data_IF_895020195258
#
_entry.id   IF_895020195258
#
_cell.length_a   1.000
_cell.length_b   1.000
_cell.length_c   1.000
_cell.angle_alpha   90.00
_cell.angle_beta   90.00
_cell.angle_gamma   90.00
#
_symmetry.space_group_name_H-M   'P 1'
#
loop_
_entity.id
_entity.type
_entity.pdbx_description
1 polymer ?
#
# COMPACT_ATOMS: atom_id res chain seq x y z
N UNK A 1 57.12 40.21 21.96
CA UNK A 1 56.19 40.37 20.65
C UNK A 1 55.82 38.80 19.66
N UNK A 2 56.87 37.81 20.25
CA UNK A 2 55.82 36.61 19.37
C UNK A 2 54.68 35.71 19.89
N UNK A 3 54.54 35.66 21.30
CA UNK A 3 53.41 34.95 21.62
C UNK A 3 52.21 35.37 21.46
N UNK A 4 52.21 36.54 21.18
CA UNK A 4 50.79 36.79 21.00
C UNK A 4 50.47 36.59 19.58
N UNK A 5 51.63 37.06 18.51
CA UNK A 5 51.31 36.60 17.25
C UNK A 5 51.19 34.98 17.09
N UNK A 6 51.74 33.57 17.74
CA UNK A 6 51.87 32.76 17.77
C UNK A 6 50.40 32.22 18.28
N UNK A 7 49.64 33.08 19.38
CA UNK A 7 48.31 32.58 19.95
C UNK A 7 47.51 33.20 19.18
N UNK A 8 47.40 34.39 18.53
CA UNK A 8 46.75 34.46 17.17
C UNK A 8 46.29 33.52 16.17
N UNK A 9 47.66 32.94 15.49
CA UNK A 9 47.63 32.57 14.40
C UNK A 9 46.97 31.19 14.80
N UNK A 10 47.26 30.21 16.17
CA UNK A 10 46.61 28.62 17.11
C UNK A 10 45.20 29.07 16.55
N UNK A 11 44.33 30.33 17.52
CA UNK A 11 43.10 30.91 17.52
C UNK A 11 42.75 30.93 15.92
N UNK A 12 43.29 31.48 15.47
CA UNK A 12 42.51 31.41 13.86
C UNK A 12 42.13 29.81 13.25
N UNK A 13 43.67 28.69 13.37
CA UNK A 13 43.53 27.93 12.83
C UNK A 13 42.53 27.21 13.35
N UNK A 14 42.38 27.21 14.94
CA UNK A 14 41.36 26.36 16.04
C UNK A 14 39.77 26.58 15.25
N UNK A 15 39.50 27.81 14.92
CA UNK A 15 38.45 29.00 14.68
C UNK A 15 37.86 28.23 13.23
N UNK A 16 38.80 28.48 12.25
CA UNK A 16 38.63 27.86 10.96
C UNK A 16 38.32 26.20 10.90
N UNK A 17 39.12 25.39 11.18
CA UNK A 17 38.56 24.11 12.17
C UNK A 17 37.15 23.86 12.33
N UNK A 18 37.00 24.56 13.51
CA UNK A 18 35.58 24.19 13.91
C UNK A 18 34.41 24.68 13.30
N UNK A 19 34.46 26.15 11.99
CA UNK A 19 34.06 26.53 11.15
C UNK A 19 33.61 25.24 10.20
N UNK A 20 35.01 24.68 9.37
CA UNK A 20 34.81 23.30 9.01
C UNK A 20 34.10 22.20 9.28
N UNK A 21 34.33 21.64 10.65
CA UNK A 21 33.40 20.54 11.38
C UNK A 21 32.30 21.09 11.23
N UNK A 22 31.23 22.19 11.57
CA UNK A 22 30.05 22.63 11.90
C UNK A 22 29.66 22.95 10.19
N UNK A 23 30.15 23.15 9.23
CA UNK A 23 29.52 23.16 7.89
C UNK A 23 29.31 21.59 7.56
N UNK A 24 30.90 20.94 8.24
CA UNK A 24 29.92 19.14 7.17
C UNK A 24 28.99 18.55 8.33
N UNK A 25 28.66 19.25 9.51
CA UNK A 25 28.10 18.46 10.07
C UNK A 25 26.24 19.04 9.76
N UNK A 26 26.13 20.28 9.50
CA UNK A 26 25.73 20.32 8.44
C UNK A 26 24.72 20.02 7.32
N UNK A 27 25.74 19.93 6.57
CA UNK A 27 25.58 19.52 5.38
C UNK A 27 25.13 17.85 5.69
N UNK A 28 25.38 17.00 6.60
CA UNK A 28 25.75 15.82 6.52
C UNK A 28 23.58 15.69 7.07
N UNK A 29 23.34 16.42 8.31
CA UNK A 29 22.04 17.05 8.96
C UNK A 29 20.88 17.26 8.08
N UNK A 30 21.26 17.65 6.92
CA UNK A 30 20.81 18.45 5.53
C UNK A 30 20.22 17.04 4.69
N UNK A 31 21.14 16.04 4.58
CA UNK A 31 21.14 14.87 3.80
C UNK A 31 20.29 13.61 4.18
N UNK A 32 20.31 13.86 5.72
CA UNK A 32 19.48 13.11 6.66
C UNK A 32 17.77 13.68 6.94
N UNK A 33 17.74 14.61 6.72
CA UNK A 33 16.48 15.58 6.77
C UNK A 33 15.61 14.74 5.61
N UNK A 34 16.40 15.60 4.60
CA UNK A 34 15.84 14.74 2.77
C UNK A 34 15.82 13.88 3.24
N UNK A 35 16.36 12.94 3.23
CA UNK A 35 16.03 11.38 3.25
C UNK A 35 14.64 10.84 4.55
N UNK A 36 14.68 11.65 5.53
CA UNK A 36 13.13 11.70 6.36
C UNK A 36 12.55 12.16 5.47
N UNK A 37 12.41 13.39 5.05
CA UNK A 37 11.18 13.43 4.47
C UNK A 37 10.69 12.55 3.60
N UNK A 38 11.80 12.43 2.65
CA UNK A 38 11.41 11.17 1.53
C UNK A 38 10.75 9.94 1.66
N UNK A 39 11.24 9.92 3.19
CA UNK A 39 10.51 8.48 3.12
C UNK A 39 9.07 8.29 3.92
N UNK A 40 9.16 9.48 4.39
CA UNK A 40 7.89 10.46 5.17
C UNK A 40 7.08 10.54 4.16
N UNK A 41 6.96 11.23 2.85
CA UNK A 41 6.33 11.47 1.75
C UNK A 41 6.37 10.55 0.74
N UNK A 42 6.74 9.81 1.07
CA UNK A 42 6.65 8.54 -0.16
C UNK A 42 5.36 8.03 -0.36
N UNK A 43 4.61 7.57 -1.25
CA UNK A 43 3.55 6.68 -1.86
C UNK A 43 3.95 5.50 -1.13
N UNK A 44 2.62 5.02 -0.49
CA UNK A 44 2.71 3.32 -0.15
C UNK A 44 1.83 2.45 -0.50
N UNK A 45 2.05 1.60 -2.09
CA UNK A 45 0.77 0.89 -1.94
C UNK A 45 0.77 -0.43 -1.13
N UNK A 46 -0.69 -0.59 -0.89
CA UNK A 46 -0.37 -2.14 -0.34
C UNK A 46 -1.81 -3.00 -0.96
N UNK A 47 -1.77 -4.36 -0.94
CA UNK A 47 -2.54 -5.28 -1.70
C UNK A 47 -2.77 -6.34 -0.90
N UNK A 48 -4.76 -6.47 -0.48
CA UNK A 48 -5.08 -7.47 0.90
C UNK A 48 -6.35 -8.05 -0.50
N UNK A 49 -6.50 -8.97 0.16
CA UNK A 49 -7.52 -9.90 -0.10
C UNK A 49 -8.58 -10.08 1.18
N UNK A 50 -9.89 -10.32 0.80
CA UNK A 50 -10.85 -10.60 1.67
C UNK A 50 -11.96 -11.63 1.08
N UNK A 51 -12.14 -12.63 2.06
CA UNK A 51 -13.49 -13.27 1.68
C UNK A 51 -14.89 -12.65 2.03
N UNK A 52 -15.56 -12.33 1.23
CA UNK A 52 -17.25 -11.69 1.55
C UNK A 52 -18.21 -12.48 1.42
N UNK A 53 -19.33 -13.34 2.20
CA UNK A 53 -20.40 -14.06 2.14
C UNK A 53 -21.43 -13.27 2.26
N UNK A 54 -22.32 -12.11 1.51
CA UNK A 54 -23.27 -11.83 1.48
C UNK A 54 -24.44 -12.54 1.07
N UNK A 55 -24.82 -13.62 1.11
CA UNK A 55 -25.51 -14.33 0.08
C UNK A 55 -24.74 -15.23 -0.99
N UNK A 56 -23.54 -14.31 -1.90
CA UNK A 56 -23.20 -14.94 -2.88
C UNK A 56 -21.74 -14.95 -2.18
N UNK A 57 -20.83 -15.96 -2.66
CA UNK A 57 -19.19 -16.50 -2.16
C UNK A 57 -18.70 -15.09 -3.37
N UNK A 58 -18.11 -14.62 -2.60
CA UNK A 58 -16.89 -13.46 -3.34
C UNK A 58 -15.77 -12.93 -2.74
N UNK A 59 -14.68 -12.95 -3.64
CA UNK A 59 -13.12 -12.66 -3.03
C UNK A 59 -12.96 -11.31 -3.56
N UNK A 60 -13.00 -10.11 -2.34
CA UNK A 60 -12.36 -8.73 -2.45
C UNK A 60 -11.04 -8.82 -2.39
N UNK A 61 -10.48 -8.27 -3.69
CA UNK A 61 -8.68 -7.71 -3.48
C UNK A 61 -9.00 -6.35 -3.17
N UNK A 62 -8.32 -5.66 -2.96
CA UNK A 62 -8.35 -4.42 -2.30
C UNK A 62 -6.74 -3.39 -2.13
N UNK A 63 -6.88 -2.80 -3.13
CA UNK A 63 -5.49 -1.71 -3.31
C UNK A 63 -5.89 -0.29 -3.01
N UNK A 64 -5.29 -0.27 -1.53
CA UNK A 64 -4.73 1.05 -1.21
C UNK A 64 -3.82 2.01 -0.86
N UNK A 65 -3.51 2.85 -0.87
CA UNK A 65 -2.41 3.85 -0.85
C UNK A 65 -2.33 3.68 0.95
N UNK A 66 -1.26 3.54 1.81
CA UNK A 66 -1.10 3.98 3.19
C UNK A 66 -0.11 4.96 3.30
N UNK A 67 0.58 5.77 2.03
CA UNK A 67 1.59 6.73 2.10
C UNK A 67 0.56 8.22 2.12
N UNK A 68 1.43 9.05 2.31
CA UNK A 68 1.30 10.07 2.59
C UNK A 68 0.95 11.17 1.26
N UNK A 69 1.39 10.59 0.04
CA UNK A 69 1.56 10.73 -1.06
C UNK A 69 0.82 10.26 -1.97
N UNK A 70 0.30 11.03 -3.48
CA UNK A 70 -0.42 9.87 -4.71
C UNK A 70 0.83 8.68 -5.23
N UNK A 71 -0.35 7.96 -5.59
CA UNK A 71 0.61 7.22 -6.15
C UNK A 71 0.10 6.93 -7.82
N UNK A 72 1.02 7.23 -8.67
CA UNK A 72 0.19 7.19 -9.90
C UNK A 72 0.99 5.55 -10.49
N UNK A 73 -0.05 4.81 -10.94
CA UNK A 73 0.01 3.21 -11.39
C UNK A 73 0.77 2.99 -12.51
N UNK A 74 1.60 2.74 -13.34
CA UNK A 74 2.56 2.23 -14.54
C UNK A 74 1.79 0.65 -14.71
N UNK A 75 2.11 0.13 -13.89
CA UNK A 75 2.08 -1.50 -14.41
C UNK A 75 1.40 -2.06 -13.14
N UNK A 76 0.70 -3.00 -13.29
CA UNK A 76 0.05 -3.89 -12.33
C UNK A 76 0.19 -5.40 -13.32
N UNK A 77 1.08 -6.61 -12.21
CA UNK A 77 0.48 -7.63 -13.05
C UNK A 77 0.93 -8.70 -11.94
N UNK A 78 -0.05 -9.46 -12.09
CA UNK A 78 -0.36 -11.22 -11.55
C UNK A 78 0.25 -11.91 -12.08
N UNK A 79 0.57 -12.80 -11.45
CA UNK A 79 1.69 -13.92 -11.46
C UNK A 79 0.33 -15.22 -12.05
N UNK A 80 -0.87 -15.24 -11.57
CA UNK A 80 -1.45 -16.13 -12.10
C UNK A 80 -2.58 -15.33 -12.99
N UNK A 81 -3.54 -16.12 -14.17
CA UNK A 81 -4.52 -15.72 -15.01
C UNK A 81 -5.44 -15.65 -14.10
N UNK A 82 -6.31 -14.34 -14.13
CA UNK A 82 -7.81 -13.88 -13.46
C UNK A 82 -8.51 -13.43 -14.45
N UNK A 83 -8.17 -13.90 -15.81
CA UNK A 83 -9.07 -13.79 -16.30
C UNK A 83 -10.60 -14.80 -16.37
N UNK A 84 -11.51 -14.79 -16.19
CA UNK A 84 -13.23 -15.23 -16.31
C UNK A 84 -13.27 -15.25 -14.62
N UNK A 85 -12.35 -14.88 -13.60
CA UNK A 85 -12.88 -14.65 -12.38
C UNK A 85 -13.98 -13.12 -11.96
N UNK A 86 -13.99 -12.64 -13.00
CA UNK A 86 -14.95 -11.34 -12.44
C UNK A 86 -16.42 -11.35 -12.94
N UNK A 87 -17.04 -11.60 -11.23
CA UNK A 87 -18.43 -11.63 -12.28
C UNK A 87 -19.55 -10.50 -13.24
N UNK A 88 -19.97 -11.58 -14.14
CA UNK A 88 -20.57 -10.92 -15.02
C UNK A 88 -19.55 -9.85 -16.22
N UNK A 89 -18.21 -10.42 -16.39
CA UNK A 89 -16.98 -9.58 -17.19
C UNK A 89 -16.24 -10.53 -17.12
N UNK A 90 -16.54 -11.50 -18.01
CA UNK A 90 -15.17 -13.07 -18.10
C UNK A 90 -13.88 -12.50 -19.13
N UNK A 91 -14.08 -11.40 -20.16
CA UNK A 91 -13.28 -10.63 -20.67
C UNK A 91 -12.29 -9.99 -20.44
N UNK A 92 -12.67 -9.41 -18.70
CA UNK A 92 -11.36 -8.85 -18.17
C UNK A 92 -10.27 -9.24 -17.26
N UNK A 93 -9.60 -8.59 -17.03
CA UNK A 93 -8.47 -8.51 -15.89
C UNK A 93 -9.43 -7.94 -14.87
N UNK A 94 -8.94 -8.41 -13.72
CA UNK A 94 -8.74 -7.41 -11.89
C UNK A 94 -8.07 -6.23 -11.96
N UNK A 95 -9.00 -4.98 -12.32
CA UNK A 95 -8.25 -3.63 -12.09
C UNK A 95 -7.73 -3.21 -12.97
N UNK A 96 -8.53 -3.84 -14.56
CA UNK A 96 -8.91 -3.15 -15.66
C UNK A 96 -8.97 -1.72 -15.70
N UNK A 97 -8.27 -0.96 -16.20
CA UNK A 97 -8.19 0.49 -16.70
C UNK A 97 -7.70 1.05 -15.46
N UNK A 98 -6.84 0.87 -14.47
CA UNK A 98 -6.21 1.05 -13.15
C UNK A 98 -5.13 1.95 -13.38
N UNK A 99 -4.56 1.58 -15.14
CA UNK A 99 -2.89 2.07 -15.19
C UNK A 99 -3.23 3.61 -15.77
N UNK A 100 -2.22 4.46 -15.31
CA UNK A 100 -2.24 5.91 -15.69
C UNK A 100 -3.33 6.46 -14.68
N UNK A 101 -3.95 5.73 -13.44
CA UNK A 101 -4.15 6.37 -12.18
C UNK A 101 -3.54 6.55 -11.32
N UNK A 102 -3.97 7.98 -10.74
CA UNK A 102 -3.52 8.31 -9.44
C UNK A 102 -4.05 7.95 -8.28
N UNK A 103 -3.85 7.24 -7.12
CA UNK A 103 -4.19 6.72 -6.22
C UNK A 103 -3.99 7.72 -5.06
N UNK A 104 -4.98 8.54 -4.71
CA UNK A 104 -4.78 9.26 -3.45
C UNK A 104 -4.26 8.91 -2.07
N UNK A 105 -3.57 9.49 -1.27
CA UNK A 105 -3.30 8.91 0.24
C UNK A 105 -4.67 8.29 0.96
N UNK A 106 -4.60 7.27 1.65
CA UNK A 106 -5.50 6.60 2.43
C UNK A 106 -6.69 5.99 1.64
N UNK A 107 -6.76 6.33 0.09
CA UNK A 107 -7.98 5.42 -0.90
C UNK A 107 -7.84 4.18 -1.29
N UNK A 108 -8.75 3.96 -1.30
CA UNK A 108 -9.06 2.50 -1.65
C UNK A 108 -9.71 2.02 -2.93
N UNK A 109 -9.39 1.03 -3.85
CA UNK A 109 -9.99 0.91 -4.95
C UNK A 109 -9.97 -0.74 -4.65
N UNK A 110 -11.45 -1.32 -4.80
CA UNK A 110 -11.28 -2.94 -4.74
C UNK A 110 -12.23 -3.12 -5.98
N UNK A 111 -11.58 -4.83 -6.39
CA UNK A 111 -12.35 -5.36 -7.13
C UNK A 111 -12.66 -6.98 -6.69
N UNK A 112 -13.66 -7.13 -7.51
CA UNK A 112 -14.40 -8.26 -6.82
C UNK A 112 -14.18 -9.59 -7.63
N UNK A 113 -13.95 -10.65 -7.43
CA UNK A 113 -14.36 -11.95 -7.79
C UNK A 113 -14.65 -12.55 -7.57
N UNK A 114 -15.35 -13.85 -8.13
CA UNK A 114 -16.02 -15.15 -7.58
C UNK A 114 -15.20 -16.20 -7.04
N UNK A 115 -15.60 -15.95 -5.84
CA UNK A 115 -15.23 -16.27 -4.71
C UNK A 115 -15.44 -18.46 -4.65
N UNK A 116 -16.91 -18.22 -5.40
CA UNK A 116 -17.34 -19.65 -5.77
C UNK A 116 -16.16 -20.67 -6.79
N UNK A 117 -15.81 -19.71 -7.82
CA UNK A 117 -15.27 -20.08 -8.75
C UNK A 117 -13.74 -20.46 -8.33
N UNK A 118 -13.06 -19.19 -7.60
CA UNK A 118 -11.96 -19.19 -6.87
C UNK A 118 -11.51 -20.75 -5.91
N UNK A 119 -12.71 -20.70 -5.49
CA UNK A 119 -12.27 -22.07 -4.44
C UNK A 119 -12.53 -23.41 -5.00
N UNK A 120 -13.18 -23.15 -6.00
CA UNK A 120 -13.57 -24.72 -6.78
C UNK A 120 -12.26 -24.95 -7.71
N UNK A 121 -11.59 -23.58 -7.79
CA UNK A 121 -10.36 -23.99 -8.80
C UNK A 121 -9.14 -24.27 -8.16
N UNK A 122 -8.98 -24.30 -6.86
CA UNK A 122 -8.04 -24.61 -5.76
C UNK A 122 -6.73 -23.99 -5.97
N UNK A 123 -6.82 -22.62 -6.08
CA UNK A 123 -6.57 -21.15 -7.10
C UNK A 123 -5.44 -21.38 -5.42
N UNK A 124 -4.23 -21.28 -5.93
CA UNK A 124 -2.97 -20.67 -5.04
C UNK A 124 -2.72 -19.46 -4.58
N UNK A 125 -2.07 -19.05 -3.95
CA UNK A 125 -1.80 -17.29 -3.76
C UNK A 125 -1.83 -17.20 -4.77
N UNK A 126 -2.07 -15.49 -4.75
CA UNK A 126 -1.99 -14.58 -6.01
C UNK A 126 -0.94 -13.57 -5.75
N UNK A 127 0.44 -13.70 -6.68
CA UNK A 127 1.29 -12.77 -6.78
C UNK A 127 1.04 -11.41 -7.34
N UNK A 128 1.50 -10.62 -7.22
CA UNK A 128 1.04 -9.48 -7.58
C UNK A 128 2.07 -8.72 -7.36
N UNK A 129 2.60 -8.14 -9.07
CA UNK A 129 3.48 -6.99 -9.06
C UNK A 129 2.92 -5.41 -9.12
N UNK A 130 3.51 -4.44 -8.52
CA UNK A 130 3.16 -3.04 -9.06
C UNK A 130 4.43 -2.31 -8.73
N UNK A 131 4.28 -1.08 -10.18
CA UNK A 131 5.07 -0.53 -10.32
C UNK A 131 4.39 0.78 -10.20
N UNK A 132 5.04 1.91 -9.72
CA UNK A 132 3.89 2.93 -9.51
C UNK A 132 4.97 4.22 -9.18
N UNK A 133 4.75 5.55 -9.37
CA UNK A 133 5.68 6.82 -9.01
C UNK A 133 4.70 7.91 -8.31
N UNK A 134 5.71 8.36 -7.04
CA UNK A 134 5.28 9.59 -6.66
C UNK A 134 5.12 10.70 -7.59
N UNK A 135 5.02 11.88 -7.07
CA UNK A 135 4.53 12.88 -7.76
C UNK A 135 5.91 13.61 -8.07
N UNK A 136 7.19 13.45 -7.61
CA UNK A 136 8.45 13.78 -8.14
C UNK A 136 9.20 12.79 -8.77
N UNK A 137 8.42 12.22 -9.41
CA UNK A 137 8.70 10.88 -10.42
C UNK A 137 9.55 9.84 -10.17
N UNK A 138 9.95 9.80 -9.01
CA UNK A 138 10.45 8.42 -8.25
C UNK A 138 9.89 7.26 -8.36
N UNK A 139 9.97 6.39 -9.23
CA UNK A 139 9.78 5.12 -9.59
C UNK A 139 9.83 4.07 -8.05
N UNK A 140 8.87 3.19 -7.86
CA UNK A 140 8.62 2.23 -6.82
C UNK A 140 8.13 0.89 -7.39
N UNK A 141 8.82 -0.30 -6.79
CA UNK A 141 8.13 -1.67 -7.34
C UNK A 141 7.95 -2.29 -6.12
N UNK A 142 6.89 -2.50 -5.89
CA UNK A 142 6.42 -3.93 -4.74
C UNK A 142 5.57 -5.08 -5.06
N UNK A 143 5.75 -5.59 -4.44
CA UNK A 143 5.27 -7.30 -4.54
C UNK A 143 4.75 -7.74 -3.42
N UNK A 144 3.37 -8.72 -3.96
CA UNK A 144 2.35 -8.84 -2.77
C UNK A 144 2.35 -10.22 -2.78
N UNK A 145 2.17 -10.87 -1.83
CA UNK A 145 0.99 -12.53 -2.14
C UNK A 145 0.03 -11.74 -1.14
N UNK A 146 -1.27 -12.48 -1.94
CA UNK A 146 -2.85 -12.38 -1.62
C UNK A 146 -2.89 -13.47 -1.14
N UNK A 147 -3.08 -14.42 0.07
CA UNK A 147 -3.00 -15.04 0.35
C UNK A 147 -4.54 -15.96 -0.06
N UNK A 148 -4.55 -16.89 -0.39
CA UNK A 148 -6.33 -16.86 -0.59
C UNK A 148 -6.64 -18.21 0.47
N UNK A 149 -5.54 -19.32 0.99
CA UNK A 149 -6.33 -20.11 1.29
C UNK A 149 -6.51 -19.71 2.74
N UNK A 150 -5.53 -18.99 3.40
CA UNK A 150 -5.62 -17.92 4.88
C UNK A 150 -7.17 -17.53 4.75
N UNK A 151 -8.11 -16.81 4.11
CA UNK A 151 -9.47 -16.05 4.11
C UNK A 151 -10.24 -17.16 3.49
N UNK A 152 -10.02 -18.49 3.04
CA UNK A 152 -10.81 -19.10 2.78
C UNK A 152 -11.61 -19.55 4.15
N UNK A 153 -10.21 -19.70 5.24
CA UNK A 153 -10.50 -20.23 6.62
C UNK A 153 -11.30 -19.11 7.82
N UNK A 154 -11.39 -17.83 6.91
CA UNK A 154 -11.55 -16.68 7.86
C UNK A 154 -12.42 -15.89 6.85
N UNK A 155 -13.55 -16.62 6.76
CA UNK A 155 -14.59 -15.71 5.73
C UNK A 155 -15.46 -15.25 6.65
N UNK A 156 -15.42 -14.03 6.90
CA UNK A 156 -16.14 -12.36 7.38
C UNK A 156 -17.50 -12.36 6.83
N UNK A 157 -17.91 -12.78 7.44
CA UNK A 157 -19.94 -13.09 6.29
C UNK A 157 -20.51 -14.45 7.04
N UNK A 158 -21.73 -13.70 7.24
CA UNK A 158 -22.74 -14.81 7.02
C UNK A 158 -23.41 -15.34 6.23
N UNK A 159 -24.03 -16.11 5.83
CA UNK A 159 -24.75 -16.65 4.73
C UNK A 159 -26.35 -16.09 5.22
N UNK A 160 -26.65 -14.87 4.41
CA UNK A 160 -27.72 -14.06 4.60
C UNK A 160 -28.99 -14.99 4.09
N UNK A 161 -29.67 -16.21 5.24
CA UNK A 161 -31.10 -16.69 4.59
C UNK A 161 -32.23 -15.62 4.09
N UNK A 162 -32.23 -15.80 2.93
CA UNK A 162 -33.56 -14.54 1.96
C UNK A 162 -34.42 -14.57 2.73
N UNK A 163 -34.90 -15.93 3.91
CA UNK A 163 -36.00 -16.49 4.28
C UNK A 163 -36.92 -14.95 5.22
N UNK A 164 -35.71 -14.05 6.01
CA UNK A 164 -36.30 -13.07 6.79
C UNK A 164 -36.01 -12.03 7.08
N UNK A 165 -36.22 -10.67 6.20
CA UNK A 165 -35.86 -9.70 5.94
C UNK A 165 -34.75 -8.82 7.44
N UNK A 166 -35.86 -9.45 8.47
CA UNK A 166 -35.50 -8.81 9.90
C UNK A 166 -33.92 -8.94 10.18
N UNK A 167 -34.06 -10.93 10.57
CA UNK A 167 -33.01 -11.23 10.29
C UNK A 167 -31.30 -10.51 9.75
N UNK A 168 -31.40 -10.74 8.59
CA UNK A 168 -30.80 -10.05 7.71
C UNK A 168 -30.41 -8.56 8.10
N UNK A 169 -31.44 -7.71 8.36
CA UNK A 169 -30.97 -5.98 8.60
C UNK A 169 -30.08 -6.31 9.94
N UNK A 170 -30.50 -7.16 10.96
CA UNK A 170 -29.44 -7.45 12.31
C UNK A 170 -27.97 -8.29 12.04
N UNK A 171 -28.60 -8.95 10.96
CA UNK A 171 -26.89 -9.33 10.89
C UNK A 171 -25.75 -8.76 10.18
N UNK A 172 -26.58 -7.59 9.25
CA UNK A 172 -25.84 -6.53 8.78
C UNK A 172 -25.16 -5.40 9.40
N UNK A 173 -26.03 -5.29 11.16
CA UNK A 173 -26.05 -4.45 11.81
C UNK A 173 -24.77 -5.02 12.25
N UNK A 174 -24.97 -6.29 13.36
CA UNK A 174 -24.04 -6.81 13.93
C UNK A 174 -22.35 -7.10 12.82
N UNK A 175 -22.58 -7.03 11.93
CA UNK A 175 -21.35 -7.12 10.74
C UNK A 175 -20.26 -5.95 10.89
N UNK A 176 -21.36 -4.83 10.86
CA UNK A 176 -21.12 -2.97 11.11
C UNK A 176 -20.18 -3.02 12.35
N UNK A 177 -21.36 -3.24 13.28
CA UNK A 177 -20.67 -3.00 14.86
C UNK A 177 -19.08 -4.01 15.05
N UNK A 178 -19.10 -5.16 14.19
CA UNK A 178 -17.41 -6.07 14.77
C UNK A 178 -16.94 -5.47 13.64
N UNK A 179 -16.72 -4.69 12.82
CA UNK A 179 -15.96 -4.33 11.73
C UNK A 179 -15.48 -2.80 12.52
N UNK A 180 -16.30 -1.89 13.19
CA UNK A 180 -15.78 -0.98 14.08
C UNK A 180 -14.75 -0.70 15.21
N UNK A 181 -14.55 -1.93 15.47
CA UNK A 181 -13.69 -2.26 16.84
C UNK A 181 -12.37 -2.85 15.79
#
# INVERSE_FOLDING_TARGET
MDCQIVSNVVLSVLSFLLAAIAVAVSMLTLKQNNRMIESSTRPYIGITGEYVNYGVSQYKIFLKNYGNSAAYIESMTFGIDLQGYLPGRPERIPFDGILGVSILPGQTIACLLDGEAIRCSNMEDISVSVVYKSGEEKQYRDNFIVPIELYQNVTSGRVLNNADPIKTIAFTLQAIADKSL
#
